data_IF_878636264610
#
_entry.id   IF_878636264610
#
_cell.length_a   1.000
_cell.length_b   1.000
_cell.length_c   1.000
_cell.angle_alpha   90.00
_cell.angle_beta   90.00
_cell.angle_gamma   90.00
#
_symmetry.space_group_name_H-M   'P 1'
#
loop_
_entity.id
_entity.type
_entity.pdbx_description
1 polymer ?
#
# COMPACT_ATOMS: atom_id res chain seq x y z
N UNK A 1 -7.98 58.86 4.26
CA UNK A 1 -8.46 57.66 4.34
C UNK A 1 -7.23 56.38 3.86
N UNK A 2 -6.91 56.14 5.15
CA UNK A 2 -6.11 55.35 5.07
C UNK A 2 -6.16 53.69 4.85
N UNK A 3 -5.91 53.68 3.88
CA UNK A 3 -6.07 52.31 2.77
C UNK A 3 -4.73 51.06 3.84
N UNK A 4 -4.93 50.36 4.57
CA UNK A 4 -4.45 49.45 4.94
C UNK A 4 -4.04 48.37 4.12
N UNK A 5 -3.03 47.73 3.41
CA UNK A 5 -2.63 46.58 2.66
C UNK A 5 -2.43 45.63 3.75
N UNK A 6 -3.83 44.63 3.86
CA UNK A 6 -3.22 43.18 4.31
C UNK A 6 -2.50 42.63 3.33
N UNK A 7 -1.23 42.27 3.40
CA UNK A 7 -0.54 41.63 3.14
C UNK A 7 -0.85 40.07 3.20
N UNK A 8 -1.69 39.24 2.60
CA UNK A 8 -2.20 37.81 3.09
C UNK A 8 -0.53 36.96 2.49
N UNK A 9 -0.22 36.67 4.18
CA UNK A 9 1.00 35.38 4.15
C UNK A 9 0.34 34.44 3.59
N UNK A 10 0.52 33.72 1.90
CA UNK A 10 0.77 32.41 1.73
C UNK A 10 1.90 31.68 2.27
N UNK A 11 0.97 30.73 2.92
CA UNK A 11 2.28 29.47 3.38
C UNK A 11 2.54 29.25 2.28
N UNK A 12 3.85 28.82 1.84
CA UNK A 12 4.21 28.12 0.41
C UNK A 12 4.39 27.00 1.17
N UNK A 13 3.37 26.08 0.58
CA UNK A 13 3.71 24.58 0.77
C UNK A 13 5.26 23.71 0.24
N UNK A 14 5.99 23.96 1.34
CA UNK A 14 7.35 23.12 0.97
C UNK A 14 7.05 21.65 0.60
N UNK A 15 6.86 21.30 -0.44
CA UNK A 15 6.71 19.59 -1.03
C UNK A 15 8.12 19.29 -0.23
N UNK A 16 8.13 18.80 0.87
CA UNK A 16 9.21 17.83 1.52
C UNK A 16 8.14 16.80 2.57
N UNK A 17 8.89 15.51 2.12
CA UNK A 17 8.46 14.62 2.98
C UNK A 17 9.26 14.24 3.74
N UNK A 18 8.26 13.89 5.32
CA UNK A 18 8.81 13.79 6.51
C UNK A 18 9.56 12.28 6.39
N UNK A 19 10.56 11.93 7.69
CA UNK A 19 10.99 11.07 7.50
C UNK A 19 10.28 9.96 7.82
N UNK A 20 9.03 10.20 9.11
CA UNK A 20 7.48 9.17 9.27
C UNK A 20 7.55 8.99 7.95
N UNK A 21 7.08 9.27 6.59
CA UNK A 21 6.54 9.14 5.43
C UNK A 21 7.82 7.99 4.61
N UNK A 22 8.60 7.94 5.13
CA UNK A 22 9.98 7.19 4.29
C UNK A 22 10.48 6.08 4.66
N UNK A 23 9.80 6.15 6.00
CA UNK A 23 10.64 5.01 6.82
C UNK A 23 9.94 4.75 7.64
N UNK A 24 10.44 4.08 8.15
CA UNK A 24 9.61 3.02 9.53
C UNK A 24 11.01 2.94 10.55
N UNK A 25 11.31 2.72 11.94
CA UNK A 25 11.98 1.83 12.77
C UNK A 25 11.75 0.55 12.85
N UNK A 26 13.35 0.04 12.75
CA UNK A 26 13.22 -1.07 12.46
C UNK A 26 12.46 -2.43 14.22
N UNK A 27 11.76 -3.47 13.34
CA UNK A 27 10.94 -4.17 14.48
C UNK A 27 9.23 -3.55 14.17
N UNK A 28 9.02 -2.49 13.59
CA UNK A 28 7.88 -1.79 13.50
C UNK A 28 6.92 -2.00 12.10
N UNK A 29 6.39 -3.40 12.32
CA UNK A 29 5.90 -3.68 10.76
C UNK A 29 4.38 -3.84 10.94
N UNK A 30 4.15 -4.50 10.30
CA UNK A 30 2.41 -4.88 10.58
C UNK A 30 2.00 -6.12 10.72
N UNK A 31 1.61 -6.71 11.96
CA UNK A 31 1.01 -7.91 12.20
C UNK A 31 0.14 -8.08 12.22
N UNK A 32 -0.25 -9.66 11.87
CA UNK A 32 -1.25 -10.29 11.37
C UNK A 32 -2.01 -11.25 12.49
N UNK A 33 -3.15 -10.78 12.72
CA UNK A 33 -3.93 -11.43 13.98
C UNK A 33 -4.76 -12.49 12.62
N UNK A 34 -4.92 -13.63 13.26
CA UNK A 34 -5.45 -15.07 12.67
C UNK A 34 -6.39 -15.40 13.24
N UNK A 35 -7.75 -16.28 13.18
CA UNK A 35 -8.43 -17.06 13.86
C UNK A 35 -9.46 -17.70 12.69
N UNK A 36 -10.40 -18.38 13.89
CA UNK A 36 -11.40 -19.67 12.65
C UNK A 36 -12.65 -19.33 13.75
N UNK A 37 -13.39 -19.06 12.94
CA UNK A 37 -14.62 -18.68 13.13
C UNK A 37 -16.36 -19.03 12.92
N UNK A 38 -17.13 -18.74 13.51
CA UNK A 38 -18.02 -19.13 12.79
C UNK A 38 -19.03 -18.00 12.22
N UNK A 39 -19.65 -17.92 11.49
CA UNK A 39 -20.91 -16.67 10.91
C UNK A 39 -22.36 -17.47 10.95
N UNK A 40 -22.91 -17.08 11.32
CA UNK A 40 -24.26 -17.25 11.82
C UNK A 40 -25.36 -16.57 11.42
N UNK A 41 -26.45 -16.53 11.29
CA UNK A 41 -27.97 -16.41 10.79
C UNK A 41 -27.43 -15.60 9.21
N UNK A 42 -26.87 -16.98 8.43
CA UNK A 42 -26.82 -16.94 6.66
C UNK A 42 -28.53 -17.55 6.59
N UNK A 43 -28.94 -16.93 5.24
CA UNK A 43 -30.05 -16.98 5.05
C UNK A 43 -30.26 -18.36 3.72
N UNK A 44 -29.61 -19.59 4.47
CA UNK A 44 -29.23 -20.73 3.90
C UNK A 44 -28.97 -20.76 2.44
N UNK A 45 -27.47 -19.97 2.86
CA UNK A 45 -26.30 -19.86 1.64
C UNK A 45 -24.83 -20.21 2.77
N UNK A 46 -25.44 -20.38 4.03
CA UNK A 46 -23.87 -21.08 4.38
C UNK A 46 -23.58 -22.69 4.57
N UNK A 47 -22.71 -23.18 4.79
CA UNK A 47 -22.10 -24.91 4.75
C UNK A 47 -22.92 -25.74 4.66
N UNK A 48 -22.62 -26.94 3.81
CA UNK A 48 -23.54 -27.98 4.35
C UNK A 48 -22.88 -28.96 5.45
N UNK A 49 -24.01 -29.30 6.33
CA UNK A 49 -23.75 -29.87 7.48
C UNK A 49 -23.56 -31.48 7.20
N UNK A 50 -22.97 -31.36 6.07
CA UNK A 50 -22.74 -33.04 5.94
C UNK A 50 -21.37 -32.81 6.18
N UNK A 51 -20.69 -31.76 6.13
CA UNK A 51 -18.88 -31.66 6.26
C UNK A 51 -18.93 -31.38 8.33
N UNK A 52 -18.65 -32.94 8.48
CA UNK A 52 -17.59 -32.77 9.73
C UNK A 52 -16.91 -31.92 10.66
N UNK A 53 -16.57 -30.84 9.44
CA UNK A 53 -15.32 -30.20 9.89
C UNK A 53 -16.15 -28.74 10.32
N UNK A 54 -17.58 -28.69 9.97
CA UNK A 54 -18.33 -27.32 10.66
C UNK A 54 -18.67 -27.78 11.43
N UNK A 55 -19.41 -29.00 12.16
CA UNK A 55 -20.12 -29.56 13.37
C UNK A 55 -19.35 -29.65 14.53
N UNK A 56 -17.69 -29.82 14.27
CA UNK A 56 -16.97 -30.14 15.24
C UNK A 56 -16.69 -28.99 16.08
N UNK A 57 -16.20 -27.91 15.25
CA UNK A 57 -16.10 -26.55 15.94
C UNK A 57 -17.64 -25.58 16.52
N UNK A 58 -18.39 -25.94 16.41
CA UNK A 58 -20.27 -25.57 16.69
C UNK A 58 -20.20 -26.50 17.95
N UNK A 59 -19.67 -27.45 18.20
CA UNK A 59 -20.19 -28.54 19.19
C UNK A 59 -18.80 -27.79 20.35
N UNK A 60 -17.67 -27.92 20.03
CA UNK A 60 -16.81 -27.13 20.88
C UNK A 60 -16.92 -25.63 21.11
N UNK A 61 -17.20 -24.55 20.38
CA UNK A 61 -17.63 -23.51 20.70
C UNK A 61 -18.73 -23.45 21.97
N UNK A 62 -19.95 -24.29 21.70
CA UNK A 62 -21.16 -24.38 22.44
C UNK A 62 -20.95 -24.52 23.78
N UNK A 63 -19.89 -26.09 23.85
CA UNK A 63 -19.17 -26.19 25.08
C UNK A 63 -18.35 -25.56 26.13
N UNK A 64 -17.84 -24.66 25.26
CA UNK A 64 -16.92 -24.12 25.87
C UNK A 64 -17.61 -22.29 26.52
N UNK A 65 -18.62 -21.97 25.71
CA UNK A 65 -19.52 -21.05 26.70
C UNK A 65 -20.61 -21.29 27.81
N UNK A 66 -20.11 -22.75 27.90
CA UNK A 66 -21.10 -23.40 29.01
C UNK A 66 -22.61 -23.41 28.75
N UNK A 67 -22.51 -23.74 27.31
CA UNK A 67 -24.22 -24.05 26.74
C UNK A 67 -24.26 -25.36 26.45
N UNK A 68 -24.22 -26.10 27.51
CA UNK A 68 -23.91 -27.54 27.20
C UNK A 68 -25.16 -28.34 26.65
N UNK A 69 -25.65 -27.29 26.07
CA UNK A 69 -27.06 -27.79 25.03
C UNK A 69 -26.71 -29.23 23.84
N UNK A 70 -26.58 -30.01 23.88
CA UNK A 70 -26.07 -31.33 22.94
C UNK A 70 -26.86 -30.77 21.58
N UNK A 71 -26.22 -30.72 20.93
CA UNK A 71 -26.89 -30.43 19.70
C UNK A 71 -27.55 -32.11 19.12
N UNK A 72 -28.60 -31.79 18.62
CA UNK A 72 -29.30 -32.58 18.31
C UNK A 72 -28.46 -33.88 17.63
N UNK A 73 -28.90 -35.03 18.21
CA UNK A 73 -28.08 -36.52 17.08
C UNK A 73 -28.10 -35.86 15.83
N UNK A 74 -29.17 -35.72 15.20
CA UNK A 74 -29.11 -35.60 13.70
C UNK A 74 -28.30 -34.54 12.98
N UNK A 75 -27.63 -33.49 13.98
CA UNK A 75 -27.04 -32.40 13.62
C UNK A 75 -25.31 -33.05 13.55
N UNK A 76 -25.36 -34.40 14.53
CA UNK A 76 -23.71 -34.45 14.86
C UNK A 76 -23.74 -35.60 13.75
N UNK A 77 -25.00 -36.41 13.38
CA UNK A 77 -24.49 -37.23 12.02
C UNK A 77 -24.96 -36.38 10.73
N UNK A 78 -24.74 -35.17 10.82
CA UNK A 78 -25.21 -34.89 9.15
C UNK A 78 -26.60 -35.26 8.39
N UNK A 79 -27.60 -35.76 9.36
CA UNK A 79 -29.24 -35.53 8.90
C UNK A 79 -29.72 -34.24 8.69
N UNK A 80 -29.34 -33.39 9.11
CA UNK A 80 -30.38 -32.02 8.97
C UNK A 80 -29.46 -31.04 8.04
N UNK A 81 -30.08 -30.31 7.03
CA UNK A 81 -28.97 -29.33 6.47
C UNK A 81 -29.25 -28.52 7.51
N UNK A 82 -28.29 -27.73 7.83
CA UNK A 82 -27.96 -26.15 8.38
C UNK A 82 -27.21 -25.68 7.84
N UNK A 83 -28.14 -24.43 6.82
CA UNK A 83 -27.33 -23.98 5.76
C UNK A 83 -27.24 -22.09 6.36
N UNK A 84 -27.47 -22.10 7.85
CA UNK A 84 -27.67 -21.11 8.50
C UNK A 84 -25.91 -20.28 8.89
N UNK A 85 -25.14 -21.50 8.93
CA UNK A 85 -23.46 -20.92 9.65
C UNK A 85 -22.83 -21.58 8.11
N UNK A 86 -21.47 -20.81 8.70
CA UNK A 86 -20.39 -20.91 7.47
C UNK A 86 -19.19 -21.28 8.73
N UNK A 87 -18.34 -21.89 8.57
CA UNK A 87 -16.65 -21.85 9.05
C UNK A 87 -15.79 -21.11 8.00
N UNK A 88 -15.48 -19.89 9.34
CA UNK A 88 -14.88 -18.58 8.08
C UNK A 88 -13.16 -18.20 8.71
N UNK A 89 -12.33 -18.19 7.82
CA UNK A 89 -11.07 -17.07 8.35
C UNK A 89 -11.44 -16.33 8.91
N UNK A 90 -10.89 -15.97 9.53
CA UNK A 90 -10.78 -14.52 10.41
C UNK A 90 -9.69 -13.96 10.41
N UNK A 91 -9.35 -12.82 9.61
CA UNK A 91 -7.76 -11.67 9.76
C UNK A 91 -8.46 -10.32 10.08
N UNK A 92 -7.31 -10.00 10.82
CA UNK A 92 -6.88 -8.40 11.18
C UNK A 92 -5.80 -8.17 10.98
N UNK A 93 -5.38 -7.11 10.60
CA UNK A 93 -3.85 -6.70 10.66
C UNK A 93 -4.13 -5.14 11.60
N UNK A 94 -2.84 -5.57 12.21
CA UNK A 94 -2.31 -4.26 13.30
C UNK A 94 -1.56 -3.71 12.75
N UNK A 95 -1.60 -2.16 12.54
CA UNK A 95 -0.72 -1.00 12.10
C UNK A 95 0.67 -1.23 12.78
N UNK A 96 1.20 -0.77 11.93
CA UNK A 96 2.99 -0.38 12.52
C UNK A 96 3.29 0.38 13.50
N UNK A 97 2.28 1.09 14.26
CA UNK A 97 2.32 1.80 15.43
C UNK A 97 1.90 0.49 17.09
N UNK A 98 1.65 -0.57 16.49
CA UNK A 98 1.00 -1.67 17.62
C UNK A 98 -0.64 -1.50 17.75
N UNK A 99 -1.33 -1.90 18.96
CA UNK A 99 -2.57 -1.54 19.43
C UNK A 99 -2.46 -2.05 20.99
N UNK A 100 -3.35 -1.15 21.35
CA UNK A 100 -3.58 -1.44 22.91
C UNK A 100 -5.01 -1.95 23.21
N UNK A 101 -4.84 -2.34 24.34
CA UNK A 101 -5.63 -3.72 24.77
C UNK A 101 -7.58 -2.45 25.07
N UNK A 102 -8.44 -2.87 24.30
CA UNK A 102 -9.46 -2.04 23.81
C UNK A 102 -10.07 -1.32 22.81
N UNK A 103 -8.54 -1.24 21.97
CA UNK A 103 -8.46 -0.97 20.86
C UNK A 103 -9.10 -1.82 19.72
N UNK A 104 -10.26 -0.88 18.76
CA UNK A 104 -10.95 -1.72 17.64
C UNK A 104 -10.02 -1.72 16.09
N UNK A 105 -9.91 -3.14 15.63
CA UNK A 105 -9.57 -3.39 14.46
C UNK A 105 -10.43 -4.04 13.16
N UNK A 106 -10.62 -3.06 12.20
CA UNK A 106 -11.33 -4.55 11.24
C UNK A 106 -11.04 -5.45 11.13
N UNK A 107 -11.61 -6.34 10.53
CA UNK A 107 -11.44 -7.78 10.34
C UNK A 107 -12.17 -8.44 9.06
N UNK A 108 -11.46 -8.88 8.35
CA UNK A 108 -11.21 -9.52 7.20
C UNK A 108 -12.09 -11.02 7.40
N UNK A 109 -13.33 -11.30 6.84
CA UNK A 109 -14.05 -12.85 6.93
C UNK A 109 -13.90 -13.37 5.50
N UNK A 110 -13.35 -14.44 5.61
CA UNK A 110 -13.56 -15.50 4.34
C UNK A 110 -14.31 -16.61 4.56
N UNK A 111 -14.60 -17.58 3.86
CA UNK A 111 -15.64 -18.74 3.86
C UNK A 111 -13.92 -19.65 3.73
N UNK A 112 -14.24 -21.07 4.72
CA UNK A 112 -12.97 -21.97 4.64
C UNK A 112 -13.50 -23.23 3.97
N UNK A 113 -15.09 -23.36 3.54
CA UNK A 113 -15.83 -24.29 3.43
C UNK A 113 -16.81 -23.98 1.79
N UNK A 114 -17.97 -24.82 2.12
CA UNK A 114 -18.68 -24.45 0.91
C UNK A 114 -19.49 -23.23 1.15
N UNK A 115 -20.01 -22.49 2.09
CA UNK A 115 -20.70 -21.63 2.00
C UNK A 115 -20.74 -20.09 0.91
N UNK A 116 -21.59 -20.05 0.10
CA UNK A 116 -22.23 -19.74 -1.13
C UNK A 116 -22.21 -17.96 -0.98
N UNK A 117 -22.05 -17.71 0.37
CA UNK A 117 -22.26 -15.82 0.23
C UNK A 117 -22.48 -15.91 1.91
N UNK A 118 -21.98 -14.97 2.86
CA UNK A 118 -21.33 -14.48 4.21
C UNK A 118 -22.67 -13.52 4.10
N UNK A 119 -23.86 -12.48 3.09
CA UNK A 119 -24.43 -11.60 2.89
C UNK A 119 -25.82 -12.02 4.13
N UNK A 120 -25.65 -10.81 4.88
CA UNK A 120 -26.65 -10.99 5.85
C UNK A 120 -25.79 -11.83 7.41
N UNK A 121 -24.89 -12.19 7.15
CA UNK A 121 -24.72 -12.96 8.29
C UNK A 121 -23.70 -12.61 9.35
N UNK A 122 -23.65 -12.80 10.65
CA UNK A 122 -23.10 -12.38 11.66
C UNK A 122 -21.74 -12.92 12.36
N UNK A 123 -20.21 -12.54 12.10
CA UNK A 123 -19.54 -13.24 12.52
C UNK A 123 -20.15 -13.71 14.31
N UNK A 124 -19.55 -14.72 14.78
CA UNK A 124 -19.54 -15.36 16.07
C UNK A 124 -18.63 -14.76 16.95
N UNK A 125 -18.51 -14.58 18.06
CA UNK A 125 -17.56 -14.63 18.82
C UNK A 125 -16.08 -15.56 18.48
N UNK A 126 -15.06 -14.92 18.02
CA UNK A 126 -13.79 -15.31 17.15
C UNK A 126 -12.57 -15.23 18.09
N UNK A 127 -11.61 -15.81 18.84
CA UNK A 127 -10.46 -16.10 19.11
C UNK A 127 -9.73 -15.38 17.80
N UNK A 128 -8.53 -14.55 18.14
CA UNK A 128 -7.83 -14.33 17.31
C UNK A 128 -6.62 -14.29 17.67
N UNK A 129 -5.47 -14.95 17.34
CA UNK A 129 -4.11 -15.51 17.91
C UNK A 129 -3.16 -14.36 16.76
N UNK A 130 -2.01 -14.65 17.17
CA UNK A 130 -0.86 -14.00 16.45
C UNK A 130 -0.39 -15.11 15.24
N UNK A 131 0.38 -15.03 14.28
CA UNK A 131 0.48 -15.81 13.02
C UNK A 131 1.48 -17.20 13.54
N UNK A 132 2.36 -17.18 14.36
CA UNK A 132 3.11 -18.25 15.48
C UNK A 132 1.80 -19.64 15.76
N UNK A 133 2.32 -21.10 15.65
CA UNK A 133 1.40 -21.60 16.61
C UNK A 133 2.20 -21.53 18.01
N UNK A 134 0.90 -21.37 19.10
CA UNK A 134 0.94 -20.94 20.01
C UNK A 134 1.07 -19.86 20.60
N UNK A 135 0.97 -19.02 19.76
CA UNK A 135 0.75 -17.40 19.94
C UNK A 135 -0.36 -17.33 20.96
N UNK A 136 -0.36 -16.53 21.76
CA UNK A 136 -1.42 -15.57 23.02
C UNK A 136 -2.72 -15.35 21.99
N UNK A 137 -4.22 -15.40 22.78
CA UNK A 137 -5.03 -14.59 22.24
C UNK A 137 -4.86 -13.09 22.31
N UNK A 138 -5.01 -12.78 21.70
CA UNK A 138 -4.82 -11.13 21.37
C UNK A 138 -5.82 -10.01 21.15
N UNK A 139 -6.91 -10.27 20.37
CA UNK A 139 -7.79 -9.94 20.35
C UNK A 139 -9.15 -10.87 19.68
N UNK A 140 -10.48 -10.09 20.24
CA UNK A 140 -11.65 -10.92 20.14
C UNK A 140 -12.84 -10.56 19.17
N UNK A 141 -12.79 -11.49 18.27
CA UNK A 141 -13.67 -10.47 16.80
C UNK A 141 -15.06 -11.07 16.98
N UNK A 142 -15.77 -9.84 16.61
CA UNK A 142 -17.33 -10.18 16.47
C UNK A 142 -18.00 -9.36 15.62
N UNK A 143 -19.89 -9.56 14.88
CA UNK A 143 -20.42 -8.29 14.52
C UNK A 143 -20.57 -9.03 13.31
N UNK A 144 -21.51 -7.88 12.85
CA UNK A 144 -22.12 -7.99 11.23
C UNK A 144 -21.58 -8.11 9.93
N UNK A 145 -21.47 -8.76 8.88
CA UNK A 145 -20.40 -9.13 7.80
C UNK A 145 -21.05 -7.73 7.12
N UNK A 146 -19.68 -7.01 6.28
CA UNK A 146 -20.74 -6.28 5.52
C UNK A 146 -19.63 -6.70 4.26
N UNK A 147 -20.62 -6.98 2.87
CA UNK A 147 -19.75 -7.24 1.49
C UNK A 147 -18.65 -6.22 1.13
N UNK A 148 -18.17 -6.15 1.11
CA UNK A 148 -17.23 -5.25 0.18
C UNK A 148 -17.31 -5.45 -1.34
N UNK A 149 -17.83 -6.22 -1.84
CA UNK A 149 -17.81 -6.26 -3.45
C UNK A 149 -18.97 -7.61 -3.53
N UNK A 150 -20.05 -7.01 -4.38
CA UNK A 150 -21.62 -8.08 -3.99
C UNK A 150 -21.03 -9.19 -5.45
N UNK A 151 -20.15 -9.14 -5.92
CA UNK A 151 -19.45 -9.96 -7.15
C UNK A 151 -18.41 -11.45 -6.26
N UNK A 152 -18.22 -11.09 -5.15
CA UNK A 152 -17.50 -12.07 -3.91
C UNK A 152 -18.19 -12.32 -2.63
N UNK A 153 -19.29 -12.65 -3.02
CA UNK A 153 -19.85 -13.07 -1.68
C UNK A 153 -19.52 -13.64 -0.36
N UNK A 154 -18.42 -14.30 -0.56
CA UNK A 154 -17.65 -15.70 0.34
C UNK A 154 -16.58 -14.35 1.15
N UNK A 155 -16.38 -13.40 0.70
CA UNK A 155 -15.49 -12.48 1.67
C UNK A 155 -16.28 -11.57 2.16
N UNK A 156 -15.96 -10.74 3.08
CA UNK A 156 -16.56 -9.57 3.43
C UNK A 156 -15.68 -9.06 5.21
N UNK A 157 -16.27 -8.09 5.27
CA UNK A 157 -15.17 -7.12 6.43
C UNK A 157 -16.63 -6.83 7.75
N UNK A 158 -15.72 -7.15 8.94
CA UNK A 158 -16.70 -6.48 10.41
C UNK A 158 -15.75 -5.34 10.36
N UNK A 159 -16.28 -4.36 10.28
CA UNK A 159 -15.78 -3.40 10.68
C UNK A 159 -15.68 -2.80 12.23
N UNK A 160 -14.39 -2.69 12.70
CA UNK A 160 -13.77 -3.14 14.14
C UNK A 160 -14.65 -3.89 14.45
N UNK A 161 -14.44 -4.78 14.30
CA UNK A 161 -15.20 -6.16 14.80
C UNK A 161 -13.99 -6.98 15.45
N UNK A 162 -13.00 -6.90 15.65
CA UNK A 162 -12.33 -6.95 16.60
C UNK A 162 -11.64 -6.06 17.58
N UNK A 163 -12.15 -6.49 18.89
CA UNK A 163 -11.50 -5.87 20.06
C UNK A 163 -10.27 -6.45 20.56
N UNK A 164 -9.04 -5.65 20.97
CA UNK A 164 -8.03 -5.77 21.69
C UNK A 164 -7.96 -6.47 23.12
N UNK A 165 -7.77 -7.84 23.29
CA UNK A 165 -7.50 -7.63 24.66
C UNK A 165 -6.53 -7.99 25.32
N UNK A 166 -5.12 -7.82 24.90
CA UNK A 166 -3.78 -7.88 24.86
C UNK A 166 -3.00 -6.54 24.11
N UNK A 167 -2.30 -6.19 24.67
CA UNK A 167 -1.18 -4.85 24.06
C UNK A 167 -0.18 -5.74 23.04
N UNK A 168 0.24 -4.91 21.62
CA UNK A 168 1.11 -5.47 20.60
C UNK A 168 1.67 -4.15 20.69
N UNK A 169 2.36 -4.05 21.55
CA UNK A 169 3.35 -3.27 21.66
C UNK A 169 4.45 -3.03 20.63
N UNK A 170 5.05 -1.70 20.59
CA UNK A 170 6.32 -1.69 19.44
C UNK A 170 7.53 -2.30 20.51
N UNK A 171 8.74 -2.49 19.68
CA UNK A 171 9.66 -2.50 20.25
C UNK A 171 10.22 -1.31 21.11
N UNK A 172 10.85 -1.56 22.34
CA UNK A 172 11.92 -0.52 22.89
C UNK A 172 12.71 -0.25 22.34
N UNK A 173 13.20 1.45 22.03
CA UNK A 173 13.90 2.50 21.55
C UNK A 173 14.89 2.05 22.65
N UNK A 174 16.19 1.53 22.09
CA UNK A 174 17.43 1.64 22.84
C UNK A 174 17.84 2.81 22.76
N UNK A 175 19.46 2.95 23.14
CA UNK A 175 20.53 4.28 22.56
C UNK A 175 20.93 4.25 21.28
N UNK A 176 20.23 3.34 20.25
CA UNK A 176 20.49 3.43 19.07
C UNK A 176 19.23 2.38 18.88
N UNK A 177 18.97 2.72 17.36
CA UNK A 177 17.72 2.00 16.52
C UNK A 177 18.25 2.54 15.05
N UNK A 178 17.59 1.28 14.58
CA UNK A 178 17.68 1.39 12.98
C UNK A 178 16.47 2.22 12.48
N UNK A 179 16.60 3.07 11.27
CA UNK A 179 15.37 3.10 10.43
C UNK A 179 15.70 2.57 9.20
N UNK A 180 14.92 2.18 8.71
CA UNK A 180 14.68 0.97 7.48
C UNK A 180 13.36 2.22 6.59
N UNK A 181 13.96 2.18 5.29
CA UNK A 181 13.11 2.85 4.04
C UNK A 181 12.24 2.34 3.55
N UNK A 182 10.96 2.60 2.82
CA UNK A 182 9.91 1.62 3.06
C UNK A 182 10.68 1.86 1.30
N UNK A 183 9.90 0.25 0.99
CA UNK A 183 10.30 -0.40 -0.36
C UNK A 183 10.29 0.82 -1.35
N UNK A 184 9.36 1.52 -1.87
CA UNK A 184 9.09 2.78 -2.72
C UNK A 184 10.52 3.50 -2.77
N UNK A 185 11.10 3.77 -1.37
CA UNK A 185 12.10 4.97 -1.59
C UNK A 185 13.19 4.28 -1.36
N UNK A 186 13.31 2.84 -1.19
CA UNK A 186 14.68 2.27 -1.20
C UNK A 186 15.88 2.76 -1.88
N UNK A 187 17.05 2.82 -1.73
CA UNK A 187 18.26 3.52 -2.63
C UNK A 187 19.37 4.80 -2.19
N UNK A 188 20.85 4.03 -2.55
CA UNK A 188 21.36 4.74 -1.47
C UNK A 188 21.64 5.68 -1.54
N UNK A 189 21.36 7.00 -2.90
CA UNK A 189 20.64 8.12 -2.75
C UNK A 189 20.11 9.03 -1.49
N UNK A 190 18.93 8.11 -1.55
CA UNK A 190 17.39 8.49 -0.60
C UNK A 190 17.85 8.25 0.84
N UNK A 191 19.03 6.88 1.00
CA UNK A 191 19.41 6.55 2.43
C UNK A 191 20.08 7.87 2.80
N UNK A 192 21.57 8.15 2.15
CA UNK A 192 21.97 9.44 2.53
C UNK A 192 21.51 10.73 2.61
N UNK A 193 20.52 11.25 1.77
CA UNK A 193 19.62 12.38 1.95
C UNK A 193 19.12 12.60 3.49
N UNK A 194 18.54 11.21 3.68
CA UNK A 194 17.79 11.04 5.18
C UNK A 194 18.88 10.98 6.29
N UNK A 195 19.93 10.84 6.19
CA UNK A 195 20.58 10.53 6.92
C UNK A 195 21.64 11.73 6.94
N UNK A 196 21.40 12.41 6.20
CA UNK A 196 21.99 14.09 6.44
C UNK A 196 21.21 14.98 7.06
N UNK A 197 19.62 15.02 6.60
CA UNK A 197 18.54 15.76 6.95
C UNK A 197 18.50 15.61 8.23
N UNK A 198 18.38 14.10 8.66
CA UNK A 198 18.62 13.93 10.36
C UNK A 198 19.82 14.77 11.12
N UNK A 199 20.83 14.70 10.60
CA UNK A 199 21.94 14.79 11.16
C UNK A 199 22.04 16.38 11.14
N UNK A 200 21.80 16.99 9.80
CA UNK A 200 21.53 18.60 9.96
C UNK A 200 20.15 18.98 11.28
N UNK A 201 19.08 18.38 11.53
CA UNK A 201 18.04 18.85 12.29
C UNK A 201 18.55 18.63 13.69
N UNK A 202 19.28 17.91 13.78
CA UNK A 202 20.13 17.43 15.42
C UNK A 202 21.21 18.76 15.50
N UNK A 203 22.00 19.07 14.64
CA UNK A 203 22.86 19.87 14.83
C UNK A 203 22.42 21.52 15.07
N UNK A 204 21.54 21.72 13.82
CA UNK A 204 20.65 23.27 14.22
C UNK A 204 19.77 23.12 15.63
N UNK A 205 19.40 22.43 15.89
CA UNK A 205 18.61 22.00 17.05
C UNK A 205 20.03 22.63 18.43
N UNK A 206 20.96 22.62 18.04
CA UNK A 206 21.96 22.97 19.31
C UNK A 206 22.01 21.47 19.89
N UNK A 207 22.08 20.16 19.81
CA UNK A 207 21.71 19.06 20.25
C UNK A 207 22.68 18.26 19.89
N UNK A 208 23.51 18.54 19.04
CA UNK A 208 24.96 17.71 18.95
C UNK A 208 25.86 18.96 18.49
N UNK A 209 27.48 18.79 19.16
CA UNK A 209 28.60 19.65 19.02
C UNK A 209 29.10 19.30 17.37
N UNK A 210 29.32 19.95 16.45
CA UNK A 210 30.27 19.92 15.52
C UNK A 210 30.70 18.92 15.37
N UNK A 211 31.57 18.50 16.41
CA UNK A 211 32.56 17.28 16.76
C UNK A 211 32.25 16.09 16.79
N UNK A 212 30.85 16.29 17.63
CA UNK A 212 30.02 15.01 17.53
C UNK A 212 30.47 13.95 17.12
N UNK A 213 30.53 12.28 17.33
CA UNK A 213 30.05 11.31 16.37
C UNK A 213 28.89 11.34 15.64
N UNK A 214 28.67 11.35 13.89
CA UNK A 214 27.87 11.23 13.40
C UNK A 214 26.49 10.36 13.83
N UNK A 215 25.44 11.01 14.17
CA UNK A 215 24.06 11.02 14.69
C UNK A 215 23.31 9.68 13.71
N UNK A 216 23.25 9.83 12.24
CA UNK A 216 22.68 8.88 11.74
C UNK A 216 24.05 9.05 10.85
N UNK A 217 23.78 7.08 10.46
CA UNK A 217 24.77 6.58 9.29
C UNK A 217 24.27 5.60 8.86
N UNK A 218 24.38 5.64 7.60
CA UNK A 218 23.65 5.06 6.47
C UNK A 218 24.45 3.60 6.68
N UNK A 219 23.93 2.53 6.66
CA UNK A 219 24.58 0.86 6.52
C UNK A 219 24.41 0.37 5.15
N UNK A 220 23.14 0.49 4.99
CA UNK A 220 22.82 -0.13 3.14
C UNK A 220 22.21 0.79 2.29
N UNK A 221 21.16 0.46 1.66
CA UNK A 221 20.18 1.25 0.72
C UNK A 221 19.19 1.28 1.05
N UNK A 222 18.61 0.32 2.54
CA UNK A 222 17.48 0.56 2.82
C UNK A 222 17.60 0.85 4.59
N UNK A 223 18.50 0.69 5.42
CA UNK A 223 18.71 0.72 6.63
C UNK A 223 19.96 1.83 7.15
N UNK A 224 18.97 2.87 8.04
CA UNK A 224 20.22 4.07 8.74
C UNK A 224 20.64 3.68 10.22
N UNK A 225 21.30 3.81 10.77
CA UNK A 225 21.55 3.21 11.91
C UNK A 225 21.52 5.28 12.80
N UNK A 226 20.57 5.43 13.53
CA UNK A 226 20.13 6.63 14.46
C UNK A 226 20.92 6.12 15.91
N UNK A 227 21.82 6.94 16.09
CA UNK A 227 22.55 7.04 17.48
C UNK A 227 21.52 8.07 18.21
N UNK A 228 21.25 7.53 19.59
CA UNK A 228 20.40 8.70 20.49
C UNK A 228 21.73 9.65 21.69
N UNK A 229 21.83 10.77 21.14
CA UNK A 229 23.02 11.96 21.70
C UNK A 229 22.77 11.51 23.44
N UNK A 230 23.64 11.36 23.73
CA UNK A 230 23.92 11.83 25.24
C UNK A 230 23.36 12.45 26.01
N UNK A 231 22.94 13.87 25.64
CA UNK A 231 21.75 14.54 26.02
C UNK A 231 20.49 14.26 26.05
N UNK A 232 20.25 13.87 24.88
CA UNK A 232 18.75 13.03 24.84
C UNK A 232 18.14 11.84 25.20
N UNK A 233 19.42 11.33 26.10
CA UNK A 233 18.70 9.91 26.83
C UNK A 233 18.24 9.57 27.46
N UNK A 234 17.39 10.71 28.60
CA UNK A 234 16.43 11.03 29.05
C UNK A 234 15.30 11.36 28.64
N UNK A 235 14.97 11.74 27.60
CA UNK A 235 13.90 11.78 26.85
C UNK A 235 13.88 11.66 25.27
N UNK A 236 14.59 10.64 25.16
CA UNK A 236 14.45 9.63 23.67
C UNK A 236 13.14 9.80 23.17
N UNK A 237 11.68 9.58 24.05
CA UNK A 237 10.51 10.53 22.87
C UNK A 237 10.46 11.40 22.27
N UNK A 238 10.98 12.44 22.56
CA UNK A 238 11.20 13.57 22.03
C UNK A 238 12.39 13.56 20.84
N UNK A 239 13.38 13.13 21.25
CA UNK A 239 14.75 13.09 19.91
C UNK A 239 13.74 12.18 18.48
N UNK A 240 13.05 11.26 19.05
CA UNK A 240 12.69 10.31 18.38
C UNK A 240 11.65 11.15 17.29
N UNK A 241 10.40 11.72 18.08
CA UNK A 241 9.63 12.32 16.98
C UNK A 241 10.13 13.41 16.32
N UNK A 242 11.44 14.37 16.96
CA UNK A 242 11.96 14.81 16.20
C UNK A 242 12.43 14.78 14.68
N UNK A 243 13.28 13.03 14.75
CA UNK A 243 13.91 12.07 13.73
C UNK A 243 12.97 12.13 13.03
N UNK A 244 11.81 11.71 13.59
CA UNK A 244 10.76 11.37 12.81
C UNK A 244 9.87 12.40 11.63
N UNK A 245 9.80 13.41 12.45
CA UNK A 245 9.07 14.59 12.36
C UNK A 245 10.62 15.68 11.17
N UNK A 246 11.46 15.45 10.95
CA UNK A 246 12.60 15.69 10.23
C UNK A 246 11.92 16.03 8.57
N UNK A 247 12.27 17.09 8.03
CA UNK A 247 11.76 16.53 6.44
C UNK A 247 13.42 16.96 5.66
N UNK A 248 12.84 16.23 4.69
CA UNK A 248 13.79 15.60 3.83
C UNK A 248 13.50 16.33 2.25
N UNK A 249 13.84 16.85 1.75
CA UNK A 249 13.77 17.65 0.50
C UNK A 249 13.53 16.39 -0.77
N UNK A 250 12.59 16.37 -1.34
CA UNK A 250 12.30 15.53 -2.25
C UNK A 250 12.81 15.31 -3.16
N UNK A 251 13.47 16.27 -3.81
CA UNK A 251 15.18 16.91 -4.78
C UNK A 251 16.37 15.64 -4.29
N UNK A 252 16.53 15.41 -3.88
CA UNK A 252 17.31 14.24 -3.16
C UNK A 252 16.89 13.03 -2.74
N UNK A 253 15.53 12.55 -2.89
CA UNK A 253 14.78 11.22 -2.85
C UNK A 253 15.68 10.45 -4.28
N UNK A 254 15.92 10.87 -5.46
CA UNK A 254 16.09 10.04 -6.44
C UNK A 254 15.03 8.96 -6.87
N UNK A 255 13.99 9.19 -6.38
CA UNK A 255 12.72 8.39 -6.43
C UNK A 255 12.94 7.57 -8.24
N UNK A 256 12.81 6.61 -8.31
CA UNK A 256 13.16 5.84 -9.05
C UNK A 256 11.84 6.51 -10.28
N UNK A 257 11.42 6.90 -11.69
CA UNK A 257 10.76 6.98 -12.41
C UNK A 257 9.88 5.83 -12.49
N UNK A 258 8.60 6.12 -12.13
CA UNK A 258 7.38 4.46 -12.06
C UNK A 258 6.47 4.68 -13.04
N UNK A 259 5.90 3.79 -13.66
CA UNK A 259 4.79 3.84 -14.58
C UNK A 259 3.69 3.07 -13.91
N UNK A 260 2.63 2.86 -12.95
CA UNK A 260 1.66 1.75 -12.71
C UNK A 260 0.39 2.02 -13.09
N UNK A 261 -0.17 0.94 -13.26
CA UNK A 261 -1.02 0.59 -14.96
C UNK A 261 -1.99 -0.20 -14.02
N UNK A 262 -3.18 -0.18 -13.86
CA UNK A 262 -4.04 -0.38 -13.56
C UNK A 262 -5.01 -1.04 -14.76
N UNK A 263 -5.10 -1.85 -15.40
CA UNK A 263 -5.70 -2.82 -16.07
C UNK A 263 -6.79 -3.28 -16.37
N UNK A 264 -7.48 -3.14 -14.85
CA UNK A 264 -8.89 -3.46 -14.69
C UNK A 264 -9.77 -2.09 -14.65
N UNK A 265 -8.98 -1.08 -14.39
CA UNK A 265 -9.80 0.73 -14.63
C UNK A 265 -9.60 1.23 -15.27
N UNK A 266 -8.02 0.66 -16.65
CA UNK A 266 -7.44 1.74 -17.02
C UNK A 266 -6.76 2.97 -16.54
N UNK A 267 -6.33 2.80 -15.51
CA UNK A 267 -5.67 3.78 -14.69
C UNK A 267 -4.10 3.85 -15.42
N UNK A 268 -3.63 4.81 -15.62
CA UNK A 268 -1.98 5.06 -15.37
C UNK A 268 -2.08 6.14 -14.62
N UNK A 269 -0.93 5.96 -13.83
CA UNK A 269 -0.54 6.79 -13.13
C UNK A 269 1.50 6.84 -13.21
N UNK A 270 1.68 8.44 -13.25
CA UNK A 270 3.24 8.54 -13.38
C UNK A 270 4.00 9.13 -12.55
N UNK A 271 4.66 8.70 -11.92
CA UNK A 271 5.49 9.78 -10.83
C UNK A 271 7.06 9.61 -11.37
N UNK A 272 7.81 10.30 -10.78
CA UNK A 272 8.32 11.39 -11.45
C UNK A 272 8.99 11.47 -12.81
N UNK A 273 10.49 11.91 -12.89
CA UNK A 273 10.07 12.70 -14.74
C UNK A 273 10.68 11.38 -15.97
N UNK A 274 9.56 10.30 -15.84
CA UNK A 274 9.85 8.96 -16.98
C UNK A 274 10.12 9.77 -18.66
N UNK A 275 10.97 9.20 -18.84
CA UNK A 275 11.32 9.80 -20.17
C UNK A 275 11.29 8.44 -21.00
N UNK A 276 11.38 8.80 -22.50
CA UNK A 276 11.39 7.48 -24.01
C UNK A 276 12.56 7.66 -24.54
N UNK A 277 13.22 6.93 -24.72
CA UNK A 277 14.08 7.32 -25.57
C UNK A 277 13.50 6.74 -27.12
N UNK A 278 14.29 7.79 -27.85
CA UNK A 278 13.95 6.75 -29.42
C UNK A 278 13.34 5.75 -29.68
N UNK A 279 12.15 5.54 -30.65
CA UNK A 279 11.55 4.79 -30.75
C UNK A 279 10.25 4.73 -31.82
N UNK A 280 10.32 4.06 -32.92
CA UNK A 280 9.21 4.35 -33.97
C UNK A 280 7.97 2.74 -33.40
N UNK A 281 6.90 3.15 -32.86
CA UNK A 281 5.79 2.18 -32.43
C UNK A 281 4.87 2.22 -33.36
N UNK A 282 4.35 1.08 -34.30
CA UNK A 282 3.50 1.06 -34.86
C UNK A 282 2.36 -0.11 -34.26
N UNK A 283 1.37 0.60 -33.47
CA UNK A 283 -0.10 0.05 -32.60
C UNK A 283 -1.13 -0.29 -33.75
N UNK A 284 -1.85 -0.81 -34.41
CA UNK A 284 -3.49 -0.83 -34.99
C UNK A 284 -2.64 0.13 -36.14
N UNK A 285 -3.96 1.25 -36.53
CA UNK A 285 -4.00 2.16 -37.26
C UNK A 285 -3.15 3.39 -36.86
N UNK A 286 -2.17 3.10 -35.86
CA UNK A 286 -1.75 3.89 -35.15
C UNK A 286 -0.10 4.14 -35.20
N UNK A 287 0.31 5.02 -36.09
CA UNK A 287 2.28 5.05 -35.78
C UNK A 287 2.84 6.17 -35.12
N UNK A 288 3.63 5.81 -34.22
CA UNK A 288 3.99 7.11 -32.86
C UNK A 288 5.46 7.11 -33.70
N UNK A 289 6.03 8.00 -34.08
CA UNK A 289 7.44 8.31 -33.96
C UNK A 289 8.07 9.55 -32.73
N UNK A 290 8.95 9.53 -31.91
CA UNK A 290 9.51 10.17 -31.00
C UNK A 290 10.90 10.76 -31.66
N UNK A 291 11.55 9.93 -33.00
CA UNK A 291 12.15 10.83 -33.83
C UNK A 291 12.01 11.80 -34.64
N UNK A 292 12.52 13.23 -34.56
CA UNK A 292 12.27 14.71 -35.92
C UNK A 292 13.68 14.09 -36.37
N UNK A 293 13.52 14.64 -37.75
CA UNK A 293 12.73 15.82 -38.15
C UNK A 293 11.46 15.52 -39.14
N UNK A 294 10.35 16.29 -38.93
CA UNK A 294 9.25 15.66 -40.02
C UNK A 294 8.91 16.02 -41.43
N UNK A 295 8.58 14.89 -42.16
CA UNK A 295 8.96 15.06 -43.32
C UNK A 295 8.50 15.65 -44.12
N UNK A 296 9.42 16.86 -44.87
CA UNK A 296 9.19 17.96 -45.44
C UNK A 296 8.46 17.42 -47.04
N UNK A 297 6.90 17.60 -46.85
CA UNK A 297 6.61 17.15 -48.51
C UNK A 297 7.53 18.16 -49.94
N UNK A 298 7.66 17.21 -50.49
CA UNK A 298 8.18 17.87 -52.08
C UNK A 298 7.32 17.05 -53.25
N UNK A 299 7.46 18.04 -53.91
CA UNK A 299 6.41 17.27 -55.40
C UNK A 299 6.81 15.96 -55.56
N UNK A 300 8.35 15.78 -55.46
CA UNK A 300 8.59 14.11 -55.82
C UNK A 300 7.87 13.09 -54.56
N UNK A 301 7.25 13.57 -53.65
CA UNK A 301 7.08 12.60 -52.71
C UNK A 301 5.73 13.59 -51.72
N UNK A 302 4.70 13.57 -52.42
CA UNK A 302 3.32 14.38 -51.66
C UNK A 302 3.06 13.12 -50.74
N UNK A 303 2.93 13.51 -49.51
CA UNK A 303 2.35 13.34 -47.94
C UNK A 303 0.93 13.29 -48.46
N UNK A 304 0.14 12.04 -48.41
CA UNK A 304 -1.14 11.51 -48.62
C UNK A 304 -1.56 10.86 -47.33
N UNK A 305 -2.03 11.92 -46.78
CA UNK A 305 -2.64 11.54 -45.03
C UNK A 305 -3.58 10.21 -45.11
N UNK A 306 -3.32 8.84 -44.74
CA UNK A 306 -3.95 8.40 -44.76
C UNK A 306 -3.73 7.32 -43.50
N UNK A 307 -3.71 8.12 -42.42
CA UNK A 307 -3.65 7.61 -40.93
C UNK A 307 -3.87 8.51 -39.82
N UNK A 308 -4.19 8.09 -38.72
CA UNK A 308 -3.84 8.89 -37.41
C UNK A 308 -2.77 8.63 -37.45
N UNK A 309 -1.72 9.91 -37.56
CA UNK A 309 -0.47 10.06 -36.72
C UNK A 309 -0.36 11.47 -36.26
N UNK A 310 0.52 11.87 -35.15
CA UNK A 310 0.76 12.81 -34.76
C UNK A 310 2.13 13.20 -34.54
N UNK A 311 3.04 13.97 -34.44
CA UNK A 311 4.08 14.46 -34.06
C UNK A 311 3.98 15.02 -33.12
N UNK A 312 5.12 14.18 -31.69
CA UNK A 312 5.42 14.44 -30.61
C UNK A 312 6.27 15.19 -31.06
N UNK A 313 6.08 16.59 -30.54
CA UNK A 313 7.24 17.85 -30.16
C UNK A 313 8.24 17.74 -29.20
N UNK A 314 9.12 16.95 -29.75
CA UNK A 314 10.57 16.65 -29.02
C UNK A 314 10.91 17.71 -28.46
N UNK A 315 11.78 17.79 -27.48
CA UNK A 315 12.56 19.30 -26.69
C UNK A 315 13.55 19.83 -27.98
N UNK A 316 13.72 21.17 -27.70
CA UNK A 316 14.37 21.86 -28.35
C UNK A 316 15.54 21.49 -29.31
N UNK A 317 16.20 20.39 -28.53
CA UNK A 317 17.77 19.78 -29.45
C UNK A 317 17.35 18.26 -29.67
N UNK A 318 18.00 17.83 -30.66
CA UNK A 318 17.99 16.78 -31.30
C UNK A 318 18.79 16.16 -30.35
N UNK A 319 18.42 14.89 -29.79
CA UNK A 319 19.07 13.92 -29.21
C UNK A 319 18.41 13.81 -27.96
N UNK A 320 17.16 14.67 -27.35
CA UNK A 320 16.88 14.29 -25.51
C UNK A 320 15.61 13.52 -26.29
N UNK A 321 15.38 12.85 -24.97
CA UNK A 321 14.20 11.48 -24.88
C UNK A 321 13.26 12.59 -24.64
N UNK A 322 11.81 12.30 -25.63
CA UNK A 322 10.71 12.69 -25.05
C UNK A 322 9.89 12.29 -23.41
N UNK A 323 9.37 12.98 -23.16
CA UNK A 323 8.51 12.70 -21.70
C UNK A 323 7.44 11.92 -22.27
N UNK A 324 7.13 11.37 -20.93
CA UNK A 324 6.27 10.23 -20.77
C UNK A 324 4.62 10.72 -21.42
N UNK A 325 4.28 12.04 -20.04
CA UNK A 325 3.44 12.58 -20.20
C UNK A 325 3.06 13.39 -21.59
N UNK A 326 4.03 13.63 -22.48
CA UNK A 326 3.48 14.57 -23.53
C UNK A 326 2.69 13.40 -25.16
N UNK A 327 3.54 12.00 -24.72
CA UNK A 327 2.94 10.88 -25.39
C UNK A 327 1.64 10.35 -24.75
N UNK A 328 1.68 10.39 -23.51
CA UNK A 328 0.01 10.27 -22.91
C UNK A 328 -0.83 11.24 -23.52
N UNK A 329 -0.67 12.60 -23.43
CA UNK A 329 -1.63 13.58 -23.99
C UNK A 329 -1.59 13.84 -25.42
N UNK A 330 -0.68 13.36 -26.00
CA UNK A 330 -0.90 12.97 -27.46
C UNK A 330 -1.91 11.52 -28.07
N UNK A 331 -1.75 10.63 -27.78
CA UNK A 331 -2.73 9.37 -27.60
C UNK A 331 -4.21 9.87 -26.84
N UNK A 332 -4.17 10.70 -25.88
CA UNK A 332 -5.51 11.41 -25.13
C UNK A 332 -6.01 12.13 -27.05
N UNK A 333 -5.36 12.79 -27.06
CA UNK A 333 -5.90 14.00 -28.15
C UNK A 333 -6.03 13.01 -29.46
N UNK A 334 -5.62 11.67 -29.63
CA UNK A 334 -5.76 10.75 -31.15
C UNK A 334 -6.96 9.92 -30.39
N UNK A 335 -7.41 10.04 -29.15
CA UNK A 335 -8.79 9.16 -28.44
C UNK A 335 -8.32 8.08 -28.45
N UNK A 336 -7.23 7.53 -27.90
CA UNK A 336 -6.72 5.89 -27.97
C UNK A 336 -7.30 5.41 -26.88
N UNK A 337 -7.91 4.53 -26.84
CA UNK A 337 -8.59 3.64 -25.65
C UNK A 337 -7.46 3.56 -24.81
N UNK A 338 -7.64 3.37 -23.42
CA UNK A 338 -6.70 3.35 -21.79
C UNK A 338 -5.98 2.21 -22.48
N UNK A 339 -7.15 1.01 -22.54
CA UNK A 339 -6.58 -0.32 -22.60
C UNK A 339 -5.20 0.13 -23.94
N UNK A 340 -5.47 -0.06 -24.94
CA UNK A 340 -4.32 0.29 -25.73
C UNK A 340 -2.88 1.25 -25.47
N UNK A 341 -3.21 1.89 -24.96
CA UNK A 341 -1.94 2.88 -24.36
C UNK A 341 -1.12 2.02 -23.11
N UNK A 342 -1.95 1.19 -22.63
CA UNK A 342 -1.14 0.59 -21.87
C UNK A 342 -0.46 -0.95 -22.22
N UNK A 343 -1.10 -1.13 -23.45
CA UNK A 343 -0.32 -2.02 -23.90
C UNK A 343 0.79 -1.89 -25.02
N UNK A 344 1.01 -0.04 -25.58
CA UNK A 344 2.26 0.54 -25.81
C UNK A 344 3.24 0.81 -24.55
N UNK A 345 2.49 0.84 -23.48
CA UNK A 345 3.52 0.92 -22.59
C UNK A 345 3.98 -0.06 -21.97
N UNK A 346 3.36 -1.07 -21.71
CA UNK A 346 3.91 -2.50 -21.94
C UNK A 346 4.80 -2.77 -22.89
N UNK A 347 4.78 -2.49 -24.58
CA UNK A 347 6.19 -2.66 -25.32
C UNK A 347 7.12 -1.64 -25.30
N UNK A 348 6.87 -0.58 -24.73
CA UNK A 348 8.09 0.38 -24.34
C UNK A 348 8.85 -0.31 -23.32
N UNK A 349 8.13 -0.87 -22.09
CA UNK A 349 9.01 -1.01 -21.35
C UNK A 349 9.86 -2.43 -21.48
N UNK A 350 9.16 -3.38 -22.46
CA UNK A 350 9.80 -4.66 -22.76
C UNK A 350 10.63 -4.11 -23.88
N UNK A 351 10.64 -3.76 -24.23
CA UNK A 351 11.57 -3.13 -25.51
C UNK A 351 13.32 -2.03 -24.82
N UNK A 352 12.70 -1.87 -23.09
CA UNK A 352 13.94 -1.18 -22.86
C UNK A 352 13.70 0.35 -23.18
N UNK A 353 12.61 0.69 -23.91
CA UNK A 353 13.08 2.69 -24.55
C UNK A 353 11.94 3.43 -23.29
N UNK A 354 11.30 2.25 -22.15
CA UNK A 354 10.77 3.14 -21.42
C UNK A 354 11.92 3.62 -20.31
N UNK A 355 12.24 4.32 -20.03
CA UNK A 355 13.47 4.96 -18.75
C UNK A 355 13.17 4.98 -17.38
N UNK A 356 11.70 3.56 -17.32
CA UNK A 356 11.02 3.80 -16.10
C UNK A 356 10.64 2.33 -15.34
N UNK A 357 10.41 2.38 -14.25
CA UNK A 357 9.75 1.18 -13.94
C UNK A 357 8.42 1.09 -13.71
N UNK A 358 7.87 -0.04 -14.40
CA UNK A 358 6.39 -0.47 -15.04
C UNK A 358 6.07 -1.41 -13.48
N UNK A 359 5.39 -1.02 -13.00
CA UNK A 359 4.32 -1.62 -12.24
C UNK A 359 2.83 -1.85 -12.83
N UNK A 360 2.66 -2.98 -12.62
CA UNK A 360 0.93 -3.66 -13.51
C UNK A 360 0.44 -4.52 -12.31
N UNK A 361 -1.06 -3.48 -12.27
CA UNK A 361 -1.65 -4.18 -10.98
C UNK A 361 -3.05 -4.71 -11.80
#
# INVERSE_FOLDING_TARGET
VVIAALMAWTPSAHGGSTVKELARIEGQGESVLRGVGLVIGLPGTGDSSKDLAVARPLVALLKNNGQGIGLPEEVTKGKSEIKSIALVSVTATVRRDGARADDTIDVTVSTLNTASSLKGGELYLTSMQGPLPGSPVYAIAQGKIELEDDSVPTSGRVRGGARMIRDILMPEVGDSFNLVLDAPFAGWGAASAVAEAIQDSVVVAGRANPDAPTVAKVLDDRTIAVTVPREERSNKALFLAQVLGTEVKTEFLDLPAQVIVNSRSGAIIVTGNVTISPVAITHKDLQITTTSPTPVASPQNPITKRGRWTDLATAPKAGEAARLTDLLAALDKLSVPAADQIQILQMLHKTGKLEAKLVVD
#
